data_IF_693785530863
#
_entry.id   IF_693785530863
#
_cell.length_a   1.000
_cell.length_b   1.000
_cell.length_c   1.000
_cell.angle_alpha   90.00
_cell.angle_beta   90.00
_cell.angle_gamma   90.00
#
_symmetry.space_group_name_H-M   'P 1'
#
loop_
_entity.id
_entity.type
_entity.pdbx_description
1 polymer ?
#
# COMPACT_ATOMS: atom_id res chain seq x y z
N UNK A 1 -19.69 -50.83 60.17
CA UNK A 1 -19.53 -50.85 58.63
C UNK A 1 -20.31 -49.93 58.34
N UNK A 2 -19.90 -48.82 57.42
CA UNK A 2 -20.39 -47.64 56.60
C UNK A 2 -19.51 -47.33 55.54
N UNK A 3 -19.66 -47.52 54.16
CA UNK A 3 -19.00 -47.24 52.72
C UNK A 3 -19.09 -45.32 53.11
N UNK A 4 -17.94 -44.95 52.71
CA UNK A 4 -17.48 -43.39 52.30
C UNK A 4 -17.85 -43.50 50.77
N UNK A 5 -18.84 -42.70 50.31
CA UNK A 5 -18.97 -41.83 49.07
C UNK A 5 -17.54 -41.21 48.80
N UNK A 6 -16.99 -41.54 47.97
CA UNK A 6 -15.96 -40.11 47.23
C UNK A 6 -16.66 -40.08 45.99
N UNK A 7 -16.75 -38.52 46.50
CA UNK A 7 -17.67 -37.43 45.46
C UNK A 7 -16.43 -37.24 44.66
N UNK A 8 -16.28 -37.14 43.14
CA UNK A 8 -15.22 -36.40 42.36
C UNK A 8 -16.24 -35.63 41.67
N UNK A 9 -15.56 -34.66 42.12
CA UNK A 9 -16.20 -32.92 41.38
C UNK A 9 -15.24 -33.04 40.16
N UNK A 10 -16.20 -32.98 39.49
CA UNK A 10 -15.35 -32.80 37.75
C UNK A 10 -15.36 -31.38 37.82
N UNK A 11 -14.38 -30.58 37.57
CA UNK A 11 -14.21 -29.34 37.25
C UNK A 11 -14.24 -29.08 35.86
N UNK A 12 -15.16 -28.70 35.34
CA UNK A 12 -15.50 -27.81 34.13
C UNK A 12 -14.63 -26.83 34.10
N UNK A 13 -13.15 -26.94 33.14
CA UNK A 13 -12.62 -25.67 32.60
C UNK A 13 -13.66 -25.23 31.22
N UNK A 14 -14.01 -24.10 31.77
CA UNK A 14 -14.71 -23.28 30.28
C UNK A 14 -13.64 -22.68 29.90
N UNK A 15 -13.56 -23.22 28.57
CA UNK A 15 -12.49 -22.67 27.90
C UNK A 15 -13.41 -21.25 27.46
N UNK A 16 -12.78 -20.37 27.90
CA UNK A 16 -13.31 -19.09 27.67
C UNK A 16 -12.39 -18.56 26.14
N UNK A 17 -12.98 -18.61 24.72
CA UNK A 17 -12.54 -18.46 23.85
C UNK A 17 -11.87 -17.17 24.14
N UNK A 18 -10.02 -17.23 24.14
CA UNK A 18 -9.58 -16.26 23.93
C UNK A 18 -10.09 -15.56 22.67
N UNK A 19 -10.33 -14.15 23.31
CA UNK A 19 -10.69 -12.99 22.51
C UNK A 19 -9.22 -12.59 21.44
N UNK A 20 -9.23 -12.55 20.59
CA UNK A 20 -8.32 -12.88 19.76
C UNK A 20 -7.88 -11.09 19.56
N UNK A 21 -7.81 -10.07 20.11
CA UNK A 21 -7.46 -8.82 19.92
C UNK A 21 -7.48 -8.27 18.34
N UNK A 22 -8.35 -7.69 18.34
CA UNK A 22 -8.31 -7.35 16.88
C UNK A 22 -7.52 -6.50 16.13
N UNK A 23 -6.36 -7.17 15.19
CA UNK A 23 -5.49 -6.57 14.53
C UNK A 23 -5.68 -5.27 13.56
N UNK A 24 -4.42 -4.66 13.99
CA UNK A 24 -4.65 -3.65 12.38
C UNK A 24 -3.98 -3.91 11.68
N UNK A 25 -3.95 -3.69 10.11
CA UNK A 25 -3.61 -3.63 8.83
C UNK A 25 -3.32 -2.48 8.44
N UNK A 26 -2.41 -2.63 7.60
CA UNK A 26 -2.25 -1.30 6.22
C UNK A 26 -1.87 -1.90 5.22
N UNK A 27 -2.75 -1.40 3.99
CA UNK A 27 -2.70 -1.29 2.67
C UNK A 27 -1.30 -0.27 2.54
N UNK A 28 -0.75 -0.13 2.08
CA UNK A 28 0.34 0.69 1.90
C UNK A 28 0.02 1.77 0.33
N UNK A 29 -0.86 1.03 -0.40
CA UNK A 29 -1.41 2.05 -1.87
C UNK A 29 -2.70 1.49 -1.92
N UNK A 30 -3.80 2.51 -2.64
CA UNK A 30 -5.02 2.32 -2.74
C UNK A 30 -5.42 3.44 -3.56
N UNK A 31 -5.80 3.07 -4.74
CA UNK A 31 -6.58 3.75 -5.14
C UNK A 31 -8.01 3.83 -6.36
N UNK A 32 -8.55 5.11 -6.40
CA UNK A 32 -9.91 4.74 -7.38
C UNK A 32 -10.06 6.20 -8.39
N UNK A 33 -9.73 5.49 -9.44
CA UNK A 33 -9.85 6.08 -10.73
C UNK A 33 -8.67 7.29 -10.47
N UNK A 34 -7.76 6.61 -10.24
CA UNK A 34 -6.73 7.84 -10.24
C UNK A 34 -6.16 7.88 -11.34
N UNK A 35 -5.62 9.35 -11.59
CA UNK A 35 -5.10 9.63 -13.08
C UNK A 35 -3.57 8.83 -13.83
N UNK A 36 -3.67 7.64 -14.51
CA UNK A 36 -2.63 7.16 -15.53
C UNK A 36 -2.51 8.16 -16.40
N UNK A 37 -1.84 7.63 -17.24
CA UNK A 37 -1.24 8.24 -18.56
C UNK A 37 -2.00 7.71 -19.48
N UNK A 38 -2.04 8.39 -20.70
CA UNK A 38 -2.98 8.77 -21.31
C UNK A 38 -4.12 8.23 -21.32
N UNK A 39 -4.97 8.85 -20.78
CA UNK A 39 -6.55 8.90 -19.99
C UNK A 39 -6.79 7.39 -19.49
N UNK A 40 -6.05 6.70 -19.01
CA UNK A 40 -6.42 5.96 -18.08
C UNK A 40 -6.27 6.30 -16.68
N UNK A 41 -6.93 4.99 -16.56
CA UNK A 41 -7.44 5.16 -14.73
C UNK A 41 -7.23 4.00 -13.63
N UNK A 42 -6.18 4.28 -12.39
CA UNK A 42 -5.84 3.52 -11.47
C UNK A 42 -7.22 3.29 -10.21
N UNK A 43 -7.30 1.79 -10.73
CA UNK A 43 -8.11 1.61 -9.28
C UNK A 43 -8.36 0.55 -8.33
N UNK A 44 -8.26 0.18 -7.17
CA UNK A 44 -8.04 -0.90 -6.60
C UNK A 44 -9.02 -1.87 -6.02
N UNK A 45 -8.81 -3.26 -5.48
CA UNK A 45 -9.73 -4.20 -4.91
C UNK A 45 -8.88 -4.81 -4.16
N UNK A 46 -9.78 -4.62 -2.98
CA UNK A 46 -9.44 -5.35 -1.54
C UNK A 46 -9.82 -6.74 -1.63
N UNK A 47 -8.77 -7.84 -1.33
CA UNK A 47 -9.66 -8.83 -1.45
C UNK A 47 -8.63 -9.28 0.33
N UNK A 48 -10.04 -10.03 0.98
CA UNK A 48 -10.12 -10.73 2.46
C UNK A 48 -10.41 -12.06 2.18
N UNK A 49 -8.96 -12.78 2.90
CA UNK A 49 -9.14 -14.08 2.73
C UNK A 49 -9.52 -14.69 4.00
N UNK A 50 -10.65 -15.40 4.86
CA UNK A 50 -10.68 -15.56 5.80
C UNK A 50 -10.10 -17.25 6.06
N UNK A 51 -8.90 -17.59 6.37
CA UNK A 51 -8.29 -18.70 6.79
C UNK A 51 -8.95 -19.49 7.84
N UNK A 52 -9.80 -19.30 8.71
CA UNK A 52 -10.10 -19.65 9.98
C UNK A 52 -11.38 -20.51 10.00
N UNK A 53 -12.06 -21.37 10.72
CA UNK A 53 -13.20 -22.18 10.57
C UNK A 53 -14.18 -21.01 11.45
N UNK A 54 -14.14 -19.60 12.18
CA UNK A 54 -15.27 -18.99 12.39
C UNK A 54 -15.14 -17.47 11.61
N UNK A 55 -16.29 -16.84 11.38
CA UNK A 55 -16.51 -15.94 10.88
C UNK A 55 -15.41 -14.42 10.92
N UNK A 56 -14.97 -13.58 10.17
CA UNK A 56 -14.19 -12.88 10.60
C UNK A 56 -14.87 -11.33 10.26
N UNK A 57 -15.14 -9.97 11.18
CA UNK A 57 -15.57 -8.94 10.80
C UNK A 57 -13.69 -8.52 10.45
N UNK A 58 -14.07 -7.74 9.32
CA UNK A 58 -12.96 -6.54 8.75
C UNK A 58 -13.60 -5.17 8.57
N UNK A 59 -12.89 -3.94 9.69
CA UNK A 59 -13.38 -2.70 9.10
C UNK A 59 -12.84 -1.82 8.63
N UNK A 60 -12.92 -0.58 8.24
CA UNK A 60 -12.09 0.28 7.51
C UNK A 60 -12.24 1.19 8.85
N UNK A 61 -10.77 1.25 9.47
CA UNK A 61 -10.70 2.22 10.42
C UNK A 61 -9.92 3.64 9.81
N UNK A 62 -9.32 3.52 8.84
CA UNK A 62 -9.09 5.04 8.35
C UNK A 62 -8.50 5.11 7.51
N UNK A 63 -8.60 6.09 6.82
CA UNK A 63 -8.04 6.34 5.26
C UNK A 63 -6.65 7.24 5.30
N UNK A 64 -5.36 7.37 5.04
CA UNK A 64 -4.33 7.70 5.04
C UNK A 64 -4.22 8.71 3.64
N UNK A 65 -4.73 9.89 3.67
CA UNK A 65 -4.62 10.70 1.89
C UNK A 65 -3.78 11.28 1.50
N UNK A 66 -3.56 10.84 0.47
CA UNK A 66 -2.62 11.59 -0.81
C UNK A 66 -3.76 12.95 -1.17
N UNK A 67 -4.70 12.38 -2.13
CA UNK A 67 -5.94 12.65 -2.66
C UNK A 67 -6.95 12.35 -2.68
N UNK A 68 -8.00 12.98 -2.38
CA UNK A 68 -9.22 12.73 -2.49
C UNK A 68 -10.55 13.73 -2.49
N UNK A 69 -11.03 13.39 -4.06
CA UNK A 69 -11.77 14.21 -4.53
C UNK A 69 -13.48 13.59 -4.92
N UNK A 70 -13.91 14.56 -4.60
CA UNK A 70 -15.64 14.52 -3.71
C UNK A 70 -16.31 15.94 -4.62
N UNK A 71 -16.85 14.88 -5.94
CA UNK A 71 -17.93 16.04 -6.33
C UNK A 71 -19.21 16.40 -6.04
N UNK A 72 -19.85 15.33 -4.61
CA UNK A 72 -21.31 15.33 -4.59
C UNK A 72 -20.42 15.14 -2.92
N UNK A 73 -21.89 15.79 -1.90
CA UNK A 73 -21.87 14.98 -0.97
C UNK A 73 -22.51 13.91 -0.49
N UNK A 74 -21.80 12.78 -0.33
CA UNK A 74 -22.18 11.87 0.49
C UNK A 74 -21.71 11.84 1.98
N UNK A 75 -22.07 10.88 2.75
CA UNK A 75 -22.13 10.84 4.26
C UNK A 75 -20.69 10.93 4.40
N UNK A 76 -19.91 11.34 5.49
CA UNK A 76 -18.94 11.24 5.92
C UNK A 76 -18.20 9.62 5.43
N UNK A 77 -17.48 8.88 5.81
CA UNK A 77 -16.51 8.04 5.10
C UNK A 77 -16.97 6.59 6.37
N UNK A 78 -18.22 6.25 6.00
CA UNK A 78 -18.32 4.91 6.74
C UNK A 78 -17.36 4.02 7.26
N UNK A 79 -17.48 3.57 8.79
CA UNK A 79 -16.63 2.30 9.46
C UNK A 79 -16.97 1.50 9.16
N UNK A 80 -17.00 1.17 7.64
CA UNK A 80 -17.85 0.13 7.54
C UNK A 80 -17.45 -1.40 7.53
N UNK A 81 -17.82 -2.61 8.06
CA UNK A 81 -17.52 -3.36 8.30
C UNK A 81 -17.90 -4.58 7.10
N UNK A 82 -16.99 -5.52 7.25
CA UNK A 82 -17.22 -6.73 5.79
C UNK A 82 -16.99 -7.47 6.94
N UNK A 83 -17.83 -8.82 7.12
CA UNK A 83 -18.57 -10.45 7.11
C UNK A 83 -17.69 -10.71 6.52
N UNK A 84 -16.08 -11.73 6.87
CA UNK A 84 -15.68 -13.01 5.72
C UNK A 84 -16.05 -14.17 5.98
N UNK A 85 -16.65 -15.01 5.77
CA UNK A 85 -17.37 -16.50 6.03
C UNK A 85 -16.21 -17.05 6.47
N UNK A 86 -16.78 -18.30 7.13
CA UNK A 86 -14.95 -19.47 6.89
C UNK A 86 -14.60 -19.46 6.14
N UNK A 87 -12.86 -19.88 6.28
CA UNK A 87 -12.15 -20.65 5.06
C UNK A 87 -13.06 -20.06 3.66
N UNK A 88 -13.42 -19.04 3.49
CA UNK A 88 -13.84 -18.61 2.43
C UNK A 88 -13.08 -16.54 1.71
N UNK A 89 -13.28 -16.17 0.65
CA UNK A 89 -12.85 -14.84 0.39
C UNK A 89 -14.11 -14.11 -0.20
N UNK A 90 -13.94 -12.67 0.19
CA UNK A 90 -14.56 -11.71 -0.37
C UNK A 90 -14.33 -10.27 -0.73
N UNK A 91 -14.60 -9.90 -1.79
CA UNK A 91 -13.60 -8.70 -2.44
C UNK A 91 -14.41 -7.67 -2.16
N UNK A 92 -13.87 -6.37 -1.63
CA UNK A 92 -13.86 -5.01 -1.87
C UNK A 92 -13.85 -4.76 -2.82
N UNK A 93 -14.46 -4.40 -3.59
CA UNK A 93 -14.59 -3.95 -5.17
C UNK A 93 -14.18 -2.12 -5.10
N UNK A 94 -13.81 -2.13 -5.95
CA UNK A 94 -13.44 -0.40 -6.35
C UNK A 94 -14.56 0.36 -5.97
N UNK A 95 -15.63 0.40 -6.42
CA UNK A 95 -16.75 0.72 -6.43
C UNK A 95 -17.39 1.18 -5.20
N UNK A 96 -17.51 -0.68 -4.21
CA UNK A 96 -17.58 -0.58 -2.78
C UNK A 96 -16.87 0.39 -1.74
N UNK A 97 -15.76 0.68 -2.47
CA UNK A 97 -14.20 1.23 -1.55
C UNK A 97 -14.69 2.91 -1.68
N UNK A 98 -14.89 3.49 -3.40
CA UNK A 98 -15.65 4.19 -3.40
C UNK A 98 -16.26 4.76 -2.59
N UNK A 99 -17.61 4.09 -2.43
CA UNK A 99 -18.94 4.38 -1.67
C UNK A 99 -18.34 4.63 -0.02
N UNK A 100 -17.87 3.61 0.35
CA UNK A 100 -16.52 3.49 1.73
C UNK A 100 -15.97 4.51 2.09
N UNK A 101 -15.58 5.36 0.86
CA UNK A 101 -14.43 5.94 1.58
C UNK A 101 -15.45 7.95 0.87
N UNK A 102 -17.04 7.53 1.29
CA UNK A 102 -17.53 8.97 1.06
C UNK A 102 -18.45 9.19 -0.66
N UNK A 103 -18.57 8.11 -1.26
CA UNK A 103 -18.20 8.42 -2.87
C UNK A 103 -17.00 9.23 -3.41
N UNK A 104 -16.22 8.94 -3.07
CA UNK A 104 -15.16 9.54 -3.97
C UNK A 104 -15.09 9.48 -5.27
N UNK A 105 -14.70 10.41 -5.88
CA UNK A 105 -14.58 10.40 -7.54
C UNK A 105 -13.05 9.91 -7.43
N UNK A 106 -12.16 10.13 -6.84
CA UNK A 106 -10.74 10.11 -7.11
C UNK A 106 -10.25 10.14 -5.71
N UNK A 107 -9.19 9.30 -5.68
CA UNK A 107 -8.78 8.71 -4.67
C UNK A 107 -7.22 7.70 -4.55
N UNK A 108 -6.55 8.64 -3.86
CA UNK A 108 -5.03 7.77 -3.62
C UNK A 108 -4.43 7.87 -2.39
N UNK A 109 -3.97 7.02 -2.03
CA UNK A 109 -3.31 6.89 -0.41
C UNK A 109 -3.17 5.36 -0.03
N UNK A 110 -3.24 5.16 1.46
CA UNK A 110 -3.21 4.05 2.18
C UNK A 110 -4.85 3.74 3.35
N UNK A 111 -5.26 2.64 3.43
CA UNK A 111 -6.13 2.87 3.90
C UNK A 111 -5.33 1.92 5.29
N UNK A 112 -6.09 1.84 6.60
CA UNK A 112 -6.43 1.07 7.81
C UNK A 112 -7.33 0.14 8.33
N UNK A 113 -7.15 -1.15 8.11
CA UNK A 113 -7.99 -2.05 8.79
C UNK A 113 -7.89 -2.45 9.92
N UNK A 114 -9.10 -3.00 10.61
CA UNK A 114 -9.01 -3.73 11.84
C UNK A 114 -9.81 -5.19 11.49
N UNK A 115 -9.47 -6.52 11.98
CA UNK A 115 -10.11 -7.76 11.66
C UNK A 115 -9.96 -8.08 13.32
N UNK A 116 -11.24 -9.03 13.59
CA UNK A 116 -11.16 -9.62 14.72
C UNK A 116 -10.98 -10.60 14.82
N UNK A 117 -10.21 -11.24 13.90
CA UNK A 117 -9.82 -12.95 13.86
C UNK A 117 -8.59 -12.61 12.75
N UNK A 118 -7.67 -13.81 12.32
CA UNK A 118 -6.55 -14.24 11.69
C UNK A 118 -7.78 -14.10 9.95
N UNK A 119 -7.13 -13.15 8.92
CA UNK A 119 -7.66 -12.66 7.91
C UNK A 119 -6.12 -12.34 7.34
N UNK A 120 -6.08 -13.12 5.67
CA UNK A 120 -5.31 -12.28 4.44
C UNK A 120 -5.38 -11.29 4.25
N UNK A 121 -5.11 -10.05 3.81
CA UNK A 121 -5.75 -9.32 3.12
C UNK A 121 -4.74 -8.85 1.90
N UNK A 122 -5.41 -8.51 0.75
CA UNK A 122 -4.27 -8.00 -0.76
C UNK A 122 -4.97 -7.25 -1.04
N UNK A 123 -4.58 -5.80 -1.69
CA UNK A 123 -5.13 -5.40 -2.22
C UNK A 123 -4.53 -5.19 -3.86
N UNK A 124 -5.23 -5.56 -5.25
CA UNK A 124 -4.90 -5.43 -6.38
C UNK A 124 -5.26 -4.39 -6.75
N UNK A 125 -4.23 -3.57 -7.65
CA UNK A 125 -4.40 -2.30 -8.20
C UNK A 125 -4.45 -2.37 -10.06
N UNK A 126 -4.98 -2.22 -10.76
CA UNK A 126 -5.29 -2.12 -12.19
C UNK A 126 -5.68 -0.96 -12.83
N UNK A 127 -4.16 -0.83 -13.69
CA UNK A 127 -5.00 0.30 -14.77
C UNK A 127 -6.08 0.35 -15.47
N UNK A 128 -7.06 0.49 -16.06
CA UNK A 128 -8.10 0.84 -16.78
C UNK A 128 -8.43 1.77 -17.87
N UNK A 129 -8.70 1.63 -18.79
CA UNK A 129 -9.31 2.52 -19.86
C UNK A 129 -10.31 3.56 -18.55
N UNK A 130 -10.51 4.96 -18.73
CA UNK A 130 -11.70 6.10 -18.51
C UNK A 130 -13.00 5.72 -18.74
N UNK A 131 -13.33 5.03 -20.07
CA UNK A 131 -14.74 4.22 -20.01
C UNK A 131 -14.92 3.05 -19.09
N UNK A 132 -14.48 2.48 -18.53
CA UNK A 132 -15.02 1.35 -18.13
C UNK A 132 -15.85 1.58 -17.24
N UNK A 133 -17.00 0.50 -17.30
CA UNK A 133 -18.18 0.56 -16.20
C UNK A 133 -18.08 0.12 -15.71
N UNK A 134 -17.83 0.31 -14.28
CA UNK A 134 -17.40 -0.36 -12.73
C UNK A 134 -18.72 -0.54 -12.25
N UNK A 135 -19.71 -0.57 -12.76
CA UNK A 135 -20.97 -0.85 -12.24
C UNK A 135 -21.28 -1.40 -11.01
N UNK A 136 -21.45 -0.77 -9.78
CA UNK A 136 -21.45 -1.48 -8.39
C UNK A 136 -21.10 -2.93 -7.78
N UNK A 137 -20.85 -3.87 -9.03
CA UNK A 137 -20.61 -5.20 -8.94
C UNK A 137 -19.37 -6.00 -9.24
N UNK A 138 -18.77 -5.25 -10.40
CA UNK A 138 -18.44 -5.37 -11.28
C UNK A 138 -16.07 -5.30 -10.95
N UNK A 139 -15.85 -6.48 -11.02
CA UNK A 139 -14.37 -6.70 -10.39
C UNK A 139 -13.69 -6.38 -11.71
N UNK A 140 -12.36 -5.88 -11.45
CA UNK A 140 -11.40 -5.54 -11.69
C UNK A 140 -10.63 -6.22 -12.85
N UNK A 141 -11.37 -5.58 -14.61
CA UNK A 141 -10.25 -6.45 -15.47
C UNK A 141 -9.10 -6.32 -15.71
N UNK A 142 -8.57 -7.36 -16.47
CA UNK A 142 -6.68 -6.43 -16.83
C UNK A 142 -5.97 -6.98 -16.11
N UNK A 143 -4.32 -7.02 -16.38
CA UNK A 143 -3.36 -6.99 -15.25
C UNK A 143 -3.90 -6.35 -14.12
N UNK A 144 -3.23 -6.82 -13.30
CA UNK A 144 -3.26 -5.87 -11.49
C UNK A 144 -1.67 -6.12 -11.05
N UNK A 145 -0.94 -5.36 -10.21
CA UNK A 145 -0.27 -5.52 -8.88
C UNK A 145 -0.90 -5.19 -7.44
N UNK A 146 -0.51 -6.87 -7.09
CA UNK A 146 -0.87 -6.80 -6.24
C UNK A 146 0.13 -6.48 -4.96
N UNK A 147 -0.47 -5.87 -3.75
CA UNK A 147 0.61 -5.87 -2.36
C UNK A 147 -0.60 -6.03 -1.18
N UNK A 148 0.58 -6.98 -0.50
CA UNK A 148 0.01 -7.47 1.05
C UNK A 148 -0.07 -6.66 1.83
N UNK A 149 -1.18 -6.62 2.32
CA UNK A 149 -1.46 -5.44 3.90
C UNK A 149 -0.34 -6.03 4.57
N UNK A 150 0.23 -4.86 5.68
CA UNK A 150 1.42 -5.22 6.51
C UNK A 150 0.35 -5.35 7.94
N UNK A 151 0.77 -6.01 8.94
CA UNK A 151 0.49 -6.02 10.20
C UNK A 151 1.23 -4.65 10.51
N UNK A 152 0.04 -3.47 11.30
CA UNK A 152 0.42 -2.45 11.86
C UNK A 152 1.77 -2.11 13.06
N UNK A 153 1.91 -3.81 13.50
CA UNK A 153 2.82 -4.16 14.19
C UNK A 153 3.99 -4.83 13.99
N UNK A 154 4.06 -5.01 12.65
CA UNK A 154 5.43 -5.47 12.40
C UNK A 154 5.51 -4.73 10.65
N UNK A 155 5.16 -2.84 11.18
CA UNK A 155 5.82 -2.09 10.42
C UNK A 155 7.23 -2.07 10.37
N UNK A 156 7.41 -1.62 9.05
CA UNK A 156 9.15 -1.37 9.49
C UNK A 156 9.78 -0.14 10.47
N UNK A 157 10.16 -0.66 11.20
CA UNK A 157 10.67 0.16 12.38
C UNK A 157 11.35 0.89 12.05
N UNK A 158 12.61 1.53 13.03
CA UNK A 158 13.74 2.51 12.09
C UNK A 158 14.74 1.89 11.92
N UNK A 159 15.17 2.15 10.94
CA UNK A 159 16.29 1.54 10.15
C UNK A 159 17.04 1.84 8.67
N UNK A 160 17.34 0.86 8.28
CA UNK A 160 18.26 0.99 6.91
C UNK A 160 17.42 -0.08 5.95
N UNK A 161 16.84 0.49 4.91
CA UNK A 161 15.79 -0.38 4.11
C UNK A 161 16.64 -0.69 2.53
N UNK A 162 16.66 -1.32 1.82
CA UNK A 162 17.42 -1.45 0.61
C UNK A 162 15.61 -1.65 -0.17
N UNK A 163 15.47 -0.53 -1.38
CA UNK A 163 15.07 -0.60 -2.37
C UNK A 163 15.50 -1.60 -3.78
N UNK A 164 15.60 -2.63 -4.19
CA UNK A 164 16.58 -2.98 -5.09
C UNK A 164 15.67 -2.90 -6.52
N UNK A 165 15.83 -3.04 -7.77
CA UNK A 165 15.91 -3.16 -9.03
C UNK A 165 14.77 -1.85 -9.41
N UNK A 166 14.76 -1.18 -8.75
CA UNK A 166 14.30 0.40 -9.68
C UNK A 166 14.42 0.39 -10.72
N UNK A 167 14.15 1.55 -11.57
CA UNK A 167 14.68 1.31 -13.03
C UNK A 167 14.32 2.95 -13.02
N UNK A 168 14.82 3.94 -14.08
CA UNK A 168 14.79 4.68 -14.68
C UNK A 168 15.60 4.62 -16.36
N UNK A 169 15.01 5.89 -17.11
CA UNK A 169 15.73 6.09 -18.26
C UNK A 169 16.41 6.89 -18.35
N UNK A 170 17.82 7.49 -18.29
CA UNK A 170 18.17 8.45 -18.23
C UNK A 170 18.80 9.01 -19.53
N UNK A 171 19.13 10.19 -20.41
CA UNK A 171 19.72 10.08 -21.19
C UNK A 171 18.52 9.97 -22.91
N UNK A 172 17.14 10.42 -22.55
CA UNK A 172 16.34 9.60 -23.45
C UNK A 172 16.49 9.99 -25.09
N UNK A 173 16.34 9.44 -26.21
CA UNK A 173 16.22 9.74 -27.54
C UNK A 173 14.89 10.17 -27.83
N UNK A 174 14.06 9.62 -27.06
CA UNK A 174 12.63 10.26 -27.37
C UNK A 174 11.63 10.27 -25.53
N UNK A 175 10.29 10.16 -25.56
CA UNK A 175 10.18 9.96 -24.38
C UNK A 175 10.75 8.83 -23.41
N UNK A 176 11.11 8.77 -22.21
CA UNK A 176 11.08 7.83 -21.31
C UNK A 176 10.03 6.93 -21.61
N UNK A 177 10.77 5.92 -20.85
CA UNK A 177 10.10 4.28 -20.70
C UNK A 177 9.29 3.46 -19.51
N UNK A 178 9.95 4.54 -18.44
CA UNK A 178 9.87 4.01 -16.94
C UNK A 178 9.90 5.47 -16.43
N UNK A 179 8.78 5.65 -15.29
CA UNK A 179 8.58 6.26 -14.33
C UNK A 179 8.76 5.45 -13.23
N UNK A 180 9.38 5.99 -12.10
CA UNK A 180 9.88 5.44 -10.96
C UNK A 180 9.39 6.05 -9.66
N UNK A 181 8.70 5.70 -8.39
CA UNK A 181 7.90 6.57 -7.34
C UNK A 181 8.43 5.54 -6.07
N UNK A 182 8.82 6.39 -5.03
CA UNK A 182 8.92 6.05 -3.61
C UNK A 182 7.34 6.35 -2.94
N UNK A 183 6.74 5.41 -2.04
CA UNK A 183 5.69 5.56 -1.78
C UNK A 183 6.11 5.30 0.23
N UNK A 184 5.16 5.74 1.08
CA UNK A 184 5.31 6.10 2.21
C UNK A 184 3.85 5.90 2.55
N UNK A 185 3.66 5.35 3.89
CA UNK A 185 2.24 5.07 4.24
C UNK A 185 2.63 5.13 6.00
N UNK A 186 2.03 6.43 6.81
CA UNK A 186 2.65 6.33 8.13
C UNK A 186 1.05 6.55 8.62
N UNK A 187 0.85 5.47 9.09
CA UNK A 187 -0.52 5.30 10.32
C UNK A 187 -0.36 5.37 11.69
N UNK A 188 0.51 5.92 11.92
CA UNK A 188 0.73 6.21 13.49
C UNK A 188 0.61 8.11 13.56
N UNK A 189 0.96 8.39 15.05
CA UNK A 189 0.56 9.94 15.65
C UNK A 189 1.63 10.56 15.33
N UNK A 190 2.88 10.50 15.01
CA UNK A 190 3.91 10.96 15.05
C UNK A 190 5.08 11.20 13.48
N UNK A 191 5.05 12.30 12.97
CA UNK A 191 5.84 12.19 11.82
C UNK A 191 7.09 11.45 11.48
N UNK A 192 7.34 10.70 10.75
CA UNK A 192 8.15 9.92 9.98
C UNK A 192 9.50 10.79 9.25
N UNK A 193 10.56 10.78 9.47
CA UNK A 193 11.66 11.26 8.73
C UNK A 193 12.41 9.98 7.63
N UNK A 194 12.04 10.37 6.44
CA UNK A 194 12.64 8.92 5.55
C UNK A 194 13.93 9.84 4.87
N UNK A 195 14.94 8.86 5.28
CA UNK A 195 16.38 10.08 4.29
C UNK A 195 16.67 9.03 3.11
N UNK A 196 16.35 9.51 1.83
CA UNK A 196 17.07 8.66 0.56
C UNK A 196 17.92 8.74 0.42
N UNK A 197 18.67 7.58 0.08
CA UNK A 197 20.37 8.22 -0.67
C UNK A 197 20.08 7.21 -1.49
N UNK A 198 20.88 7.53 -2.96
CA UNK A 198 21.12 6.76 -4.30
C UNK A 198 23.06 6.55 -4.47
N UNK A 199 23.70 4.93 -4.93
CA UNK A 199 24.95 5.27 -5.11
C UNK A 199 25.25 6.12 -5.63
N UNK A 200 26.58 6.88 -5.71
CA UNK A 200 26.64 7.79 -6.79
C UNK A 200 27.08 7.15 -8.10
N UNK A 201 27.33 5.90 -8.47
CA UNK A 201 27.34 5.39 -9.63
C UNK A 201 26.25 5.22 -10.45
N UNK A 202 25.11 5.46 -9.88
CA UNK A 202 23.62 5.47 -10.19
C UNK A 202 23.46 7.06 -10.21
N UNK A 203 23.04 8.02 -9.20
CA UNK A 203 23.15 9.25 -9.46
C UNK A 203 23.97 10.46 -10.02
N UNK A 204 25.16 9.68 -10.87
CA UNK A 204 25.97 10.81 -11.27
C UNK A 204 25.55 11.80 -12.06
N UNK A 205 25.49 12.65 -11.78
CA UNK A 205 24.38 14.03 -12.22
C UNK A 205 23.74 14.69 -11.90
N UNK A 206 23.27 13.64 -10.87
CA UNK A 206 22.02 14.74 -9.59
C UNK A 206 20.84 13.41 -9.81
N UNK A 207 19.69 14.05 -8.65
CA UNK A 207 18.89 13.35 -8.68
C UNK A 207 17.60 14.11 -8.68
N UNK A 208 16.22 13.94 -9.30
CA UNK A 208 15.32 14.79 -9.26
C UNK A 208 14.32 13.92 -7.87
N UNK A 209 13.29 15.08 -7.24
CA UNK A 209 12.31 14.46 -6.42
C UNK A 209 11.32 15.52 -6.78
N UNK A 210 10.33 14.91 -7.48
CA UNK A 210 8.91 15.66 -7.67
C UNK A 210 9.20 16.80 -8.49
N UNK A 211 9.99 16.62 -9.70
CA UNK A 211 10.78 17.69 -10.54
C UNK A 211 12.06 18.66 -10.13
N UNK A 212 12.42 18.30 -8.55
CA UNK A 212 13.45 19.31 -7.65
C UNK A 212 14.23 18.38 -7.92
N UNK A 213 15.90 18.90 -8.60
CA UNK A 213 16.92 18.86 -8.08
C UNK A 213 17.41 18.84 -6.55
N UNK A 214 17.60 17.40 -5.85
CA UNK A 214 18.00 17.55 -4.21
C UNK A 214 19.63 16.64 -4.46
N UNK A 215 20.06 17.28 -3.29
CA UNK A 215 21.37 16.92 -2.83
C UNK A 215 20.94 15.85 -2.22
N UNK A 216 22.04 14.28 -2.31
CA UNK A 216 21.56 13.15 -1.20
C UNK A 216 22.93 12.93 -0.39
N UNK A 217 22.43 12.81 0.32
CA UNK A 217 21.46 12.30 0.84
C UNK A 217 20.01 13.30 1.24
N UNK A 218 19.05 12.81 0.92
CA UNK A 218 17.91 13.78 1.13
C UNK A 218 17.02 13.17 1.73
N UNK A 219 16.37 14.74 2.67
CA UNK A 219 15.54 13.79 3.48
C UNK A 219 13.57 14.06 3.17
N UNK A 220 13.28 13.36 3.60
CA UNK A 220 11.55 12.99 3.01
C UNK A 220 10.83 13.14 4.54
N UNK A 221 9.55 14.32 4.60
CA UNK A 221 9.20 14.15 6.11
C UNK A 221 8.27 13.97 5.68
N UNK A 222 7.57 12.77 6.22
CA UNK A 222 5.95 12.07 5.74
C UNK A 222 5.09 12.27 7.10
N UNK A 223 4.37 13.14 6.84
CA UNK A 223 3.47 13.32 8.30
C UNK A 223 3.19 12.30 8.95
N UNK A 224 2.40 12.49 10.37
CA UNK A 224 1.53 11.96 11.13
C UNK A 224 0.45 11.62 10.05
N UNK A 225 -0.14 10.40 10.48
CA UNK A 225 -1.76 9.88 9.57
C UNK A 225 -1.64 10.00 8.22
N UNK A 226 -0.73 10.00 7.99
CA UNK A 226 -0.59 10.45 6.00
C UNK A 226 -0.08 9.36 5.08
N UNK A 227 -0.09 9.34 3.67
CA UNK A 227 0.43 8.82 2.59
C UNK A 227 1.14 10.12 1.61
N UNK A 228 2.31 9.73 1.31
CA UNK A 228 3.12 10.39 0.05
C UNK A 228 3.60 9.35 -0.20
N UNK A 229 3.83 10.27 -1.71
CA UNK A 229 4.28 9.14 -2.72
C UNK A 229 5.24 10.10 -3.70
N UNK A 230 6.56 10.11 -3.55
CA UNK A 230 7.87 10.88 -4.98
C UNK A 230 7.99 10.53 -5.75
N UNK A 231 8.21 10.98 -6.92
CA UNK A 231 8.77 10.62 -8.16
C UNK A 231 10.00 10.85 -8.36
N UNK A 232 11.33 9.97 -8.56
CA UNK A 232 12.11 10.26 -8.23
C UNK A 232 12.85 9.85 -10.27
N UNK A 233 14.05 10.70 -10.41
CA UNK A 233 13.97 11.09 -11.99
C UNK A 233 15.73 11.17 -11.84
N UNK A 234 16.48 10.34 -12.77
CA UNK A 234 18.29 10.87 -13.31
C UNK A 234 17.94 12.30 -13.89
N UNK A 235 18.73 13.12 -13.33
CA UNK A 235 19.35 13.73 -14.30
C UNK A 235 20.07 13.91 -15.15
N UNK A 236 19.75 14.03 -16.21
CA UNK A 236 20.42 14.19 -18.10
C UNK A 236 21.67 14.59 -17.63
N UNK A 237 22.48 13.87 -18.67
CA UNK A 237 23.83 13.86 -19.33
C UNK A 237 23.68 14.73 -20.55
N UNK A 238 24.10 16.20 -20.58
CA UNK A 238 23.89 16.53 -22.13
C UNK A 238 24.88 16.23 -22.83
N UNK A 239 26.14 15.64 -22.20
CA UNK A 239 27.67 15.11 -23.23
C UNK A 239 27.45 13.64 -23.30
N UNK A 240 26.70 12.87 -22.88
CA UNK A 240 26.29 11.49 -23.19
C UNK A 240 24.85 10.96 -24.40
N UNK A 241 25.21 10.25 -25.40
CA UNK A 241 24.39 10.21 -25.89
C UNK A 241 23.34 9.36 -25.45
N UNK A 242 22.49 9.05 -26.06
CA UNK A 242 20.92 8.15 -25.90
C UNK A 242 21.53 6.63 -25.14
N UNK A 243 21.09 6.31 -23.84
CA UNK A 243 21.16 5.41 -23.12
C UNK A 243 19.81 4.37 -23.24
N UNK A 244 19.53 3.56 -22.69
CA UNK A 244 18.65 3.04 -22.25
C UNK A 244 18.13 2.59 -21.25
N UNK A 245 17.23 1.89 -20.48
CA UNK A 245 16.67 1.94 -19.08
C UNK A 245 18.00 1.27 -18.41
N UNK A 246 18.11 2.15 -17.10
CA UNK A 246 19.14 0.98 -16.27
C UNK A 246 18.48 0.90 -14.91
N UNK A 247 18.77 -0.44 -14.26
CA UNK A 247 18.36 -0.39 -13.38
C UNK A 247 19.55 0.22 -12.55
N UNK A 248 18.86 0.50 -10.60
CA UNK A 248 19.69 1.61 -9.55
C UNK A 248 18.77 0.23 -8.87
N UNK A 249 19.42 0.78 -7.21
CA UNK A 249 19.14 0.71 -6.00
C UNK A 249 19.05 1.76 -5.54
N UNK A 250 18.08 2.38 -4.15
CA UNK A 250 18.09 3.40 -3.60
C UNK A 250 18.15 2.53 -1.88
N UNK A 251 18.73 3.19 -1.34
CA UNK A 251 18.81 3.38 0.28
C UNK A 251 17.73 4.27 1.14
N UNK A 252 16.64 3.94 1.69
CA UNK A 252 16.22 4.57 2.70
C UNK A 252 16.79 4.49 4.16
N UNK A 253 16.67 5.26 4.62
CA UNK A 253 16.88 5.34 6.54
C UNK A 253 15.74 5.93 7.16
N UNK A 254 14.85 5.11 7.88
CA UNK A 254 13.91 6.14 8.33
C UNK A 254 14.47 5.80 10.42
N UNK A 255 13.44 7.33 10.38
CA UNK A 255 13.99 7.48 12.11
C UNK A 255 12.11 6.92 13.06
N UNK A 256 11.43 5.86 12.24
CA UNK A 256 10.21 5.56 12.93
C UNK A 256 9.34 4.80 11.79
N UNK A 257 7.98 3.29 12.44
CA UNK A 257 7.89 2.82 11.60
C UNK A 257 6.95 3.32 10.85
N UNK A 258 7.26 2.56 9.27
CA UNK A 258 6.33 2.97 8.84
C UNK A 258 6.53 1.97 7.14
N UNK A 259 5.57 1.87 6.43
CA UNK A 259 5.44 1.08 5.24
C UNK A 259 6.02 1.70 4.44
N UNK A 260 7.36 1.40 3.14
CA UNK A 260 7.87 2.26 2.28
C UNK A 260 7.27 1.16 0.94
N UNK A 261 7.36 1.35 -0.45
CA UNK A 261 7.62 0.60 -1.69
C UNK A 261 8.18 1.05 -2.44
N UNK A 262 8.57 0.77 -3.00
CA UNK A 262 8.59 1.37 -4.75
C UNK A 262 7.80 1.03 -5.71
N UNK A 263 7.81 2.14 -6.58
CA UNK A 263 6.85 1.55 -7.50
C UNK A 263 7.61 2.29 -9.25
N UNK A 264 7.76 0.80 -10.12
CA UNK A 264 8.11 1.01 -11.29
C UNK A 264 6.79 1.15 -12.60
N UNK A 265 6.60 1.81 -13.00
CA UNK A 265 5.71 1.99 -14.17
C UNK A 265 6.17 2.24 -15.57
N UNK A 266 5.64 1.06 -16.31
CA UNK A 266 6.09 1.00 -17.81
C UNK A 266 5.04 2.15 -18.77
N UNK A 267 5.75 3.23 -19.33
CA UNK A 267 4.60 4.03 -19.97
C UNK A 267 4.26 3.23 -21.24
N UNK A 268 4.64 2.34 -21.61
CA UNK A 268 4.32 1.50 -23.07
C UNK A 268 2.98 0.52 -22.41
N UNK A 269 3.17 0.08 -21.79
CA UNK A 269 2.20 -0.67 -21.41
C UNK A 269 0.90 -0.30 -20.38
N UNK A 270 1.54 0.40 -18.93
CA UNK A 270 1.24 1.20 -17.83
C UNK A 270 1.13 -0.09 -16.95
N UNK A 271 1.84 -0.97 -17.01
CA UNK A 271 1.67 -2.15 -15.72
C UNK A 271 2.55 -1.66 -14.76
N UNK A 272 2.37 -1.79 -13.67
CA UNK A 272 3.38 -0.93 -12.15
C UNK A 272 3.97 -2.12 -11.77
N UNK A 273 5.14 -2.25 -11.44
CA UNK A 273 5.45 -3.26 -10.40
C UNK A 273 5.76 -2.75 -8.93
N UNK A 274 5.17 -3.27 -8.00
CA UNK A 274 6.03 -2.73 -6.73
C UNK A 274 7.56 -3.35 -6.36
N UNK A 275 7.96 -2.87 -6.12
CA UNK A 275 9.45 -2.92 -4.86
C UNK A 275 9.20 -2.86 -3.52
N UNK A 276 9.00 -3.95 -2.75
CA UNK A 276 9.04 -4.09 -1.88
C UNK A 276 10.40 -3.68 -0.85
N UNK A 277 10.62 -3.12 0.37
CA UNK A 277 11.98 -2.58 1.10
C UNK A 277 12.41 -4.22 1.69
N UNK A 278 13.77 -4.21 1.50
CA UNK A 278 14.42 -5.09 2.47
C UNK A 278 15.57 -4.57 3.24
N UNK A 279 15.15 -5.11 4.85
CA UNK A 279 16.10 -4.49 6.02
C UNK A 279 17.76 -4.82 5.27
N UNK A 280 18.68 -4.29 5.80
CA UNK A 280 19.66 -4.30 5.81
C UNK A 280 20.66 -4.89 7.37
N UNK A 281 19.32 -4.93 7.59
CA UNK A 281 20.19 -5.32 9.47
C UNK A 281 20.26 -6.40 9.96
#
# INVERSE_FOLDING_TARGET
MRPALLLISVSLLALAPAMAGAESFLIPFVAHNARGQDGTFWSSEIYLTNLSVQPVQVSLLDFLPGVLERSRPCDRPTATTRVVPPLSSVVWTASGLATDLGCADRVIGSLVLSADGPIHVVSRTVNHPAETDHSRRGLLTGPGQEVEAISVEQLPGPGEYLLPSLIWHRNTCGPREFDTYLGFANPGDVPVVAVLDVPPTAADGGVFVDDLEVDLPHAIRVPARSWLQVHLEPKDDPTVRCLGPASFVATVTTDGPIAIYGSVVSRGSTDPRTVLPVPLD
#
